data_IF_540382880576
#
_entry.id   IF_540382880576
#
_cell.length_a   1.000
_cell.length_b   1.000
_cell.length_c   1.000
_cell.angle_alpha   90.00
_cell.angle_beta   90.00
_cell.angle_gamma   90.00
#
_symmetry.space_group_name_H-M   'P 1'
#
loop_
_entity.id
_entity.type
_entity.pdbx_description
1 polymer ?
#
# COMPACT_ATOMS: atom_id res chain seq x y z
N UNK A 1 11.47 9.21 2.97
CA UNK A 1 13.26 9.51 3.38
C UNK A 1 13.44 8.88 4.65
N UNK A 2 12.47 8.35 5.20
CA UNK A 2 12.32 7.75 6.70
C UNK A 2 12.40 6.03 6.68
N UNK A 3 12.31 5.35 5.30
CA UNK A 3 12.33 3.89 4.86
C UNK A 3 10.85 3.84 5.81
N UNK A 4 9.53 4.81 6.05
CA UNK A 4 8.37 4.18 7.08
C UNK A 4 7.22 3.94 5.64
N UNK A 5 7.75 3.60 4.73
CA UNK A 5 6.27 2.92 3.74
C UNK A 5 6.81 2.18 2.51
N UNK A 6 5.79 1.40 2.50
CA UNK A 6 5.72 0.07 1.90
C UNK A 6 5.05 0.49 0.63
N UNK A 7 5.94 0.48 -0.68
CA UNK A 7 4.99 0.81 -1.80
C UNK A 7 4.61 -0.26 -2.80
N UNK A 8 2.79 -0.50 -2.68
CA UNK A 8 2.49 -1.72 -3.29
C UNK A 8 2.85 -1.99 -5.03
N UNK A 9 2.98 -1.28 -5.43
CA UNK A 9 3.00 -1.16 -7.02
C UNK A 9 4.30 -1.52 -7.50
N UNK A 10 5.43 -1.81 -6.71
CA UNK A 10 6.52 -2.38 -7.37
C UNK A 10 6.80 -3.69 -7.61
N UNK A 11 7.34 -4.35 -7.75
CA UNK A 11 7.91 -5.72 -8.07
C UNK A 11 7.39 -6.44 -6.75
N UNK A 12 7.04 -7.73 -7.32
CA UNK A 12 6.67 -8.62 -5.79
C UNK A 12 8.53 -8.93 -5.08
N UNK A 13 9.45 -8.86 -6.15
CA UNK A 13 10.38 -9.11 -5.50
C UNK A 13 10.81 -8.00 -4.66
N UNK A 14 10.80 -6.79 -4.83
CA UNK A 14 11.13 -5.14 -3.88
C UNK A 14 10.06 -5.43 -3.07
N UNK A 15 8.42 -5.60 -3.30
CA UNK A 15 7.60 -5.47 -2.47
C UNK A 15 7.89 -6.45 -0.85
N UNK A 16 8.30 -7.63 -1.41
CA UNK A 16 9.25 -8.67 -0.28
C UNK A 16 9.83 -8.25 0.25
N UNK A 17 11.12 -7.56 -0.13
CA UNK A 17 12.30 -7.09 0.47
C UNK A 17 11.98 -6.08 1.18
N UNK A 18 11.31 -5.04 1.24
CA UNK A 18 10.57 -3.94 1.83
C UNK A 18 9.79 -4.47 3.13
N UNK A 19 8.89 -5.53 3.14
CA UNK A 19 8.48 -6.45 3.98
C UNK A 19 9.26 -6.78 4.93
N UNK A 20 9.93 -7.45 4.31
CA UNK A 20 11.65 -8.21 4.99
C UNK A 20 12.08 -7.52 5.91
N UNK A 21 12.64 -6.30 5.75
CA UNK A 21 12.82 -5.36 6.52
C UNK A 21 12.69 -4.80 7.57
N UNK A 22 10.81 -5.30 7.66
CA UNK A 22 10.77 -4.06 9.17
C UNK A 22 10.94 -4.52 9.98
N UNK A 23 11.35 -3.51 10.89
CA UNK A 23 12.06 -4.17 12.58
C UNK A 23 11.31 -4.13 13.53
N UNK A 24 11.85 -5.65 13.76
CA UNK A 24 10.56 -6.00 14.85
C UNK A 24 11.62 -6.27 16.02
N UNK A 25 11.39 -7.12 17.34
CA UNK A 25 12.25 -7.35 18.43
C UNK A 25 12.99 -7.97 17.78
N UNK A 26 14.17 -9.12 18.79
CA UNK A 26 14.75 -9.71 18.69
C UNK A 26 14.25 -11.32 19.52
N UNK A 27 13.02 -11.43 19.94
CA UNK A 27 12.54 -12.56 20.87
C UNK A 27 12.66 -14.03 20.05
N UNK A 28 13.18 -14.76 20.78
CA UNK A 28 13.45 -16.24 20.07
C UNK A 28 12.35 -16.78 19.79
N UNK A 29 11.84 -17.53 18.78
CA UNK A 29 11.47 -18.58 18.31
C UNK A 29 10.50 -19.13 19.00
N UNK A 30 10.45 -19.94 19.81
CA UNK A 30 9.90 -20.44 21.07
C UNK A 30 9.00 -19.54 22.02
N UNK A 31 9.50 -18.31 22.15
CA UNK A 31 8.93 -17.45 23.20
C UNK A 31 7.78 -16.90 22.24
N UNK A 32 6.36 -17.04 23.18
CA UNK A 32 5.07 -16.12 23.00
C UNK A 32 5.27 -15.04 22.62
N UNK A 33 5.02 -13.98 21.49
CA UNK A 33 5.32 -12.75 21.52
C UNK A 33 3.76 -12.15 21.50
N UNK A 34 3.99 -10.69 21.80
CA UNK A 34 2.84 -9.65 21.77
C UNK A 34 2.69 -9.13 20.23
N UNK A 35 1.30 -9.41 19.49
CA UNK A 35 0.80 -8.67 18.41
C UNK A 35 0.52 -7.29 18.92
N UNK A 36 -0.28 -6.73 19.70
CA UNK A 36 -0.11 -5.10 20.00
C UNK A 36 1.08 -4.55 19.78
N UNK A 37 2.32 -4.55 19.88
CA UNK A 37 3.57 -4.16 19.75
C UNK A 37 3.86 -4.15 18.86
N UNK A 38 4.10 -5.47 17.85
CA UNK A 38 4.68 -5.97 16.75
C UNK A 38 4.05 -4.97 15.50
N UNK A 39 4.78 -4.29 14.57
CA UNK A 39 4.21 -3.38 12.97
C UNK A 39 4.52 -4.20 12.38
N UNK A 40 4.61 -5.44 12.44
CA UNK A 40 3.95 -6.22 11.49
C UNK A 40 2.71 -6.93 11.59
N UNK A 41 2.37 -6.83 12.52
CA UNK A 41 0.68 -7.48 12.84
C UNK A 41 0.02 -6.24 13.35
N UNK A 42 0.26 -5.16 13.40
CA UNK A 42 -0.61 -3.47 12.99
C UNK A 42 -0.74 -3.14 11.69
N UNK A 43 0.04 -3.44 10.77
CA UNK A 43 -0.14 -3.34 9.37
C UNK A 43 -0.50 -4.83 8.77
N UNK A 44 -0.68 -5.68 9.49
CA UNK A 44 -1.44 -7.00 8.94
C UNK A 44 -2.99 -6.90 8.83
N UNK A 45 -3.16 -6.33 10.46
CA UNK A 45 -4.82 -5.92 11.20
C UNK A 45 -5.16 -4.82 10.52
N UNK A 46 -4.61 -3.94 9.37
CA UNK A 46 -5.22 -2.81 8.91
C UNK A 46 -5.71 -3.75 7.18
N UNK A 47 -5.87 -4.67 6.65
CA UNK A 47 -6.14 -5.36 5.68
C UNK A 47 -6.90 -6.40 5.93
N UNK A 48 -6.50 -7.25 6.67
CA UNK A 48 -6.82 -8.86 7.51
C UNK A 48 -8.49 -8.71 7.71
N UNK A 49 -9.57 -9.06 7.25
CA UNK A 49 -10.47 -9.59 8.34
C UNK A 49 -10.38 -9.96 9.65
N UNK A 50 -11.43 -9.55 10.33
CA UNK A 50 -11.26 -9.99 11.85
C UNK A 50 -10.57 -11.45 12.50
N UNK A 51 -11.35 -12.09 11.54
CA UNK A 51 -11.15 -13.74 11.88
C UNK A 51 -9.70 -13.93 11.34
N UNK A 52 -8.81 -13.09 11.02
CA UNK A 52 -7.44 -13.98 10.02
C UNK A 52 -6.45 -13.06 10.84
N UNK A 53 -7.16 -11.77 11.25
CA UNK A 53 -6.24 -11.06 12.43
C UNK A 53 -5.96 -11.54 13.60
N UNK A 54 -7.91 -12.47 14.04
CA UNK A 54 -7.50 -13.44 15.58
C UNK A 54 -6.72 -14.55 15.21
N UNK A 55 -6.56 -15.19 14.31
CA UNK A 55 -5.80 -16.15 13.99
C UNK A 55 -4.14 -16.08 14.00
N UNK A 56 -3.73 -15.16 13.49
CA UNK A 56 -2.33 -14.62 13.41
C UNK A 56 -2.03 -14.03 14.65
N UNK A 57 -2.63 -13.48 15.64
CA UNK A 57 -2.69 -13.14 17.22
C UNK A 57 -2.15 -13.99 18.11
N UNK A 58 -3.52 -15.43 17.45
CA UNK A 58 -3.33 -16.50 18.60
C UNK A 58 -1.72 -17.45 17.89
N UNK A 59 -1.71 -17.40 16.79
CA UNK A 59 -0.06 -17.78 16.48
C UNK A 59 1.15 -17.34 17.40
N UNK A 60 0.81 -15.91 17.38
CA UNK A 60 1.91 -14.89 18.08
C UNK A 60 2.14 -15.15 19.78
N UNK A 61 0.81 -15.66 20.30
CA UNK A 61 0.87 -16.01 21.86
C UNK A 61 1.29 -17.54 22.36
N UNK A 62 0.53 -17.61 20.89
CA UNK A 62 1.20 -19.35 21.26
C UNK A 62 3.03 -19.75 21.34
N UNK A 63 3.63 -19.09 20.67
CA UNK A 63 5.00 -19.62 20.81
C UNK A 63 4.73 -20.07 19.48
N UNK A 64 6.57 -20.90 19.11
CA UNK A 64 6.79 -21.14 17.74
C UNK A 64 6.54 -20.74 16.34
N UNK A 65 6.03 -19.20 16.42
CA UNK A 65 6.10 -18.78 15.65
C UNK A 65 7.00 -17.34 15.26
N UNK A 66 7.62 -17.61 13.90
CA UNK A 66 8.80 -16.40 13.77
C UNK A 66 7.63 -15.37 12.97
N UNK A 67 8.74 -14.53 13.33
CA UNK A 67 8.47 -12.82 12.92
C UNK A 67 8.84 -12.76 10.95
N UNK A 68 9.35 -13.78 10.72
CA UNK A 68 9.81 -14.19 8.83
C UNK A 68 8.31 -14.59 8.35
N UNK A 69 7.59 -15.50 9.44
CA UNK A 69 6.26 -16.21 8.54
C UNK A 69 5.34 -15.34 9.07
N UNK A 70 5.43 -14.09 9.53
CA UNK A 70 4.81 -12.98 9.81
C UNK A 70 4.46 -12.26 8.80
N UNK A 71 6.07 -11.56 8.68
CA UNK A 71 6.33 -10.77 7.28
C UNK A 71 5.34 -11.88 5.75
N UNK A 72 6.10 -13.20 5.23
CA UNK A 72 5.37 -13.82 4.77
C UNK A 72 3.84 -13.40 4.75
N UNK A 73 3.27 -14.06 5.75
CA UNK A 73 1.89 -13.46 6.04
C UNK A 73 1.48 -12.57 5.46
N UNK A 74 1.84 -11.13 5.72
CA UNK A 74 1.57 -9.64 5.48
C UNK A 74 2.14 -9.89 3.63
N UNK A 75 3.13 -10.08 3.35
CA UNK A 75 3.17 -9.93 1.81
C UNK A 75 2.30 -10.68 1.25
N UNK A 76 1.71 -12.04 1.49
CA UNK A 76 0.64 -12.70 0.61
C UNK A 76 -0.79 -11.92 0.53
N UNK A 77 -0.83 -11.31 2.02
CA UNK A 77 -2.16 -10.49 2.41
C UNK A 77 -2.34 -9.33 1.33
N UNK A 78 -1.08 -8.32 1.09
CA UNK A 78 -1.11 -7.27 0.65
C UNK A 78 -1.33 -7.39 -1.00
N UNK A 79 -0.59 -8.74 -1.30
CA UNK A 79 -0.37 -9.19 -3.09
C UNK A 79 -1.83 -9.85 -2.96
N UNK A 80 -2.48 -10.81 -2.18
CA UNK A 80 -3.79 -10.55 -2.73
C UNK A 80 -5.22 -9.67 -2.98
N UNK A 81 -5.01 -8.83 -1.50
CA UNK A 81 -5.60 -7.71 -1.53
C UNK A 81 -5.88 -6.50 -2.24
N UNK A 82 -4.71 -6.73 -2.86
CA UNK A 82 -4.41 -5.46 -3.89
C UNK A 82 -4.03 -5.94 -5.92
N UNK A 83 -4.49 -7.08 -5.83
CA UNK A 83 -4.07 -7.83 -7.03
C UNK A 83 -4.70 -7.13 -8.55
N UNK A 84 -6.10 -6.87 -8.14
CA UNK A 84 -6.51 -5.94 -9.05
C UNK A 84 -6.14 -4.62 -9.44
N UNK A 85 -5.46 -3.52 -8.33
CA UNK A 85 -4.50 -2.64 -8.49
C UNK A 85 -3.60 -2.58 -9.22
N UNK A 86 -2.62 -3.68 -8.65
CA UNK A 86 -1.69 -4.11 -9.63
C UNK A 86 -1.47 -3.90 -10.66
N UNK A 87 -2.32 -5.47 -11.07
CA UNK A 87 -2.71 -5.61 -12.82
C UNK A 87 -2.91 -4.21 -13.39
N UNK A 88 -3.91 -3.85 -12.56
CA UNK A 88 -4.18 -2.15 -13.62
C UNK A 88 -3.14 -1.37 -13.43
N UNK A 89 -2.15 -1.01 -12.54
CA UNK A 89 -1.29 -0.53 -12.59
C UNK A 89 -0.07 -0.80 -13.60
N UNK A 90 0.10 -2.12 -13.64
CA UNK A 90 0.86 -2.69 -14.60
C UNK A 90 0.58 -2.41 -16.25
N UNK A 91 -0.54 -2.53 -16.15
CA UNK A 91 -1.31 -2.77 -17.81
C UNK A 91 -1.42 -0.91 -17.67
N UNK A 92 -1.24 0.09 -17.52
CA UNK A 92 -1.24 1.63 -17.49
C UNK A 92 0.27 1.82 -17.77
N UNK A 93 1.40 1.03 -17.11
CA UNK A 93 2.31 1.32 -17.26
C UNK A 93 3.10 0.94 -18.59
N UNK A 94 2.57 -0.36 -18.87
CA UNK A 94 2.84 -1.21 -19.97
C UNK A 94 2.06 -0.46 -21.65
N UNK A 95 1.02 0.02 -20.93
CA UNK A 95 0.24 0.82 -22.52
C UNK A 95 0.34 2.22 -21.78
N UNK A 96 1.42 3.22 -22.04
CA UNK A 96 1.46 4.83 -21.69
C UNK A 96 1.07 5.47 -22.42
N UNK A 97 0.63 5.12 -23.86
CA UNK A 97 -0.19 6.13 -25.06
C UNK A 97 -1.30 6.12 -24.58
N UNK A 98 -1.91 4.60 -24.26
CA UNK A 98 -3.06 5.07 -23.24
C UNK A 98 -3.00 5.96 -22.48
N UNK A 99 -2.53 5.98 -21.05
CA UNK A 99 -2.32 6.43 -20.14
C UNK A 99 -2.51 8.21 -20.92
N UNK A 100 -1.66 8.25 -21.51
CA UNK A 100 -1.48 10.21 -21.71
C UNK A 100 -2.66 10.74 -22.49
N UNK A 101 -3.36 9.49 -23.09
CA UNK A 101 -4.66 9.99 -23.65
C UNK A 101 -5.48 10.23 -22.42
N UNK A 102 -5.85 9.62 -21.52
CA UNK A 102 -6.68 9.64 -20.59
C UNK A 102 -6.67 11.08 -19.82
N UNK A 103 -4.74 11.01 -19.52
CA UNK A 103 -4.45 12.24 -18.69
C UNK A 103 -5.10 13.74 -19.74
N UNK A 104 -4.76 13.38 -20.60
CA UNK A 104 -4.85 14.88 -21.69
C UNK A 104 -6.86 15.17 -21.71
N UNK A 105 -6.95 14.12 -21.60
CA UNK A 105 -8.68 14.36 -21.79
C UNK A 105 -9.36 14.60 -20.27
N UNK A 106 -8.84 14.54 -18.99
CA UNK A 106 -8.50 14.99 -18.00
C UNK A 106 -8.37 16.52 -17.75
N UNK A 107 -7.24 16.79 -18.14
CA UNK A 107 -6.28 18.09 -19.00
C UNK A 107 -7.07 19.01 -19.36
N UNK A 108 -7.65 18.55 -20.39
CA UNK A 108 -8.79 19.57 -20.94
C UNK A 108 -10.37 19.85 -20.66
N UNK A 109 -10.67 18.26 -19.89
CA UNK A 109 -11.71 19.09 -19.27
C UNK A 109 -11.11 19.82 -17.59
N UNK A 110 -10.39 19.64 -17.12
CA UNK A 110 -9.82 20.83 -15.89
C UNK A 110 -9.69 22.33 -16.53
N UNK A 111 -9.26 22.34 -17.91
CA UNK A 111 -8.78 23.93 -18.59
C UNK A 111 -10.08 24.30 -18.59
N UNK A 112 -10.98 23.57 -19.29
CA UNK A 112 -12.52 24.22 -19.60
C UNK A 112 -13.49 24.96 -17.96
N UNK A 113 -13.14 24.39 -16.94
CA UNK A 113 -13.78 24.62 -15.82
C UNK A 113 -12.62 26.19 -15.39
N UNK A 114 -11.09 26.23 -15.26
CA UNK A 114 -10.38 26.60 -14.91
C UNK A 114 -10.22 28.26 -16.26
N UNK A 115 -10.56 27.85 -17.11
CA UNK A 115 -10.51 29.18 -18.27
C UNK A 115 -11.82 30.16 -17.52
N UNK A 116 -12.83 29.18 -17.21
CA UNK A 116 -14.35 30.05 -16.89
C UNK A 116 -14.04 30.91 -15.70
N UNK A 117 -12.96 30.42 -14.61
CA UNK A 117 -13.01 30.72 -13.20
C UNK A 117 -11.97 31.83 -13.66
N UNK A 118 -11.12 32.02 -14.22
CA UNK A 118 -9.86 32.80 -14.42
C UNK A 118 -10.37 33.99 -15.27
N UNK A 119 -11.22 33.70 -16.65
CA UNK A 119 -12.04 34.93 -17.06
C UNK A 119 -12.94 35.60 -15.77
N UNK A 120 -13.75 35.18 -15.30
CA UNK A 120 -14.59 35.45 -14.39
C UNK A 120 -13.94 36.05 -13.26
N UNK A 121 -12.80 36.26 -12.88
CA UNK A 121 -12.00 36.84 -11.67
C UNK A 121 -11.24 37.75 -12.55
N UNK A 122 -10.49 37.74 -13.66
CA UNK A 122 -10.28 38.84 -14.38
C UNK A 122 -11.36 40.15 -14.93
N UNK A 123 -12.32 39.38 -14.94
CA UNK A 123 -13.18 40.74 -15.46
C UNK A 123 -13.73 41.41 -14.18
N UNK A 124 -13.59 40.63 -12.65
CA UNK A 124 -13.85 41.30 -11.98
C UNK A 124 -12.71 42.75 -11.67
N UNK A 125 -11.88 41.92 -11.88
CA UNK A 125 -10.55 42.99 -11.24
C UNK A 125 -9.78 43.87 -12.34
N UNK A 126 -10.75 43.91 -13.35
CA UNK A 126 -10.52 45.05 -14.54
C UNK A 126 -9.48 44.48 -15.50
N UNK A 127 -9.02 43.47 -15.94
CA UNK A 127 -8.31 42.34 -16.81
C UNK A 127 -9.08 42.15 -17.63
#
# INVERSE_FOLDING_TARGET
SYDNCINIFVSDKELKKQIMSIKTDSLALDKPKDPEICNVFKLYQLLASVTEAKKLSEKYKAGNFGYGDAKIALFDLICSHYSKQREKFNYLMDNKNFLDLELKKGAYKASIISSKVLSRVRNNIGY
#
